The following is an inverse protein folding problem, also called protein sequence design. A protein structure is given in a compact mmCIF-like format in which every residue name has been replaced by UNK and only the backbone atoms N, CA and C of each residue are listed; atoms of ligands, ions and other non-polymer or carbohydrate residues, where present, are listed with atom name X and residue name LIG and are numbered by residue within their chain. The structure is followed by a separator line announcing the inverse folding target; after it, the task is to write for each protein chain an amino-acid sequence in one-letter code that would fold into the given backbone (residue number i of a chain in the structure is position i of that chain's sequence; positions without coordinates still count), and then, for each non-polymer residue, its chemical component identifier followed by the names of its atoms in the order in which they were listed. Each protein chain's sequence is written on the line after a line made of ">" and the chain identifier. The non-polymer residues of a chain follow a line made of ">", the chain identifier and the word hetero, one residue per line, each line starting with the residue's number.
data_IF_657324497001
#
_entry.id   IF_657324497001
#
_cell.length_a   1.000
_cell.length_b   1.000
_cell.length_c   1.000
_cell.angle_alpha   90.00
_cell.angle_beta   90.00
_cell.angle_gamma   90.00
#
_symmetry.space_group_name_H-M   'P 1'
#
loop_
_entity.id
_entity.type
_entity.pdbx_description
1 polymer ?
#
# COMPACT_ATOMS: atom_id res chain seq x y z
N UNK A 1 -12.83 -19.64 13.68
CA UNK A 1 -12.69 -19.56 12.13
C UNK A 1 -13.57 -18.65 11.52
N UNK A 2 -12.72 -17.70 10.68
CA UNK A 2 -12.93 -16.93 9.66
C UNK A 2 -11.79 -16.50 9.32
N UNK A 3 -10.66 -17.44 8.46
CA UNK A 3 -9.63 -16.85 7.48
C UNK A 3 -10.64 -16.60 6.12
N UNK A 4 -10.84 -15.29 6.38
CA UNK A 4 -10.79 -14.44 4.79
C UNK A 4 -9.78 -14.15 4.25
N UNK A 5 -9.43 -15.55 3.70
CA UNK A 5 -8.33 -15.62 2.84
C UNK A 5 -8.34 -14.14 1.44
N UNK A 6 -7.02 -13.54 1.66
CA UNK A 6 -7.67 -12.17 0.67
C UNK A 6 -7.20 -12.91 -0.77
N UNK A 7 -8.66 -12.58 -1.37
CA UNK A 7 -8.51 -12.87 -3.09
C UNK A 7 -8.12 -12.03 -3.44
N UNK A 8 -7.01 -12.56 -3.46
CA UNK A 8 -5.78 -11.82 -4.36
C UNK A 8 -4.82 -11.82 -3.80
N UNK A 9 -3.55 -13.13 -3.09
CA UNK A 9 -2.05 -13.24 -2.87
C UNK A 9 -1.03 -13.00 -4.53
N UNK A 10 -1.92 -12.02 -4.80
CA UNK A 10 -0.92 -10.83 -6.18
C UNK A 10 -0.17 -9.70 -5.59
N UNK A 11 1.04 -10.07 -5.32
CA UNK A 11 1.78 -9.19 -4.78
C UNK A 11 2.26 -8.25 -5.95
N UNK A 12 2.17 -6.85 -5.76
CA UNK A 12 1.86 -5.41 -6.20
C UNK A 12 3.49 -5.66 -6.88
N UNK A 13 4.12 -4.74 -7.72
CA UNK A 13 5.64 -4.62 -8.22
C UNK A 13 5.60 -3.08 -7.40
N UNK A 14 6.60 -3.08 -6.51
CA UNK A 14 6.83 -1.57 -6.59
C UNK A 14 7.39 -0.75 -7.48
N UNK A 15 7.78 -0.90 -8.58
CA UNK A 15 7.95 -0.23 -9.81
C UNK A 15 6.26 -0.01 -10.59
N UNK A 16 5.47 -0.75 -10.38
CA UNK A 16 4.14 -0.20 -10.95
C UNK A 16 3.76 0.81 -10.36
N UNK A 17 3.60 1.39 -9.49
CA UNK A 17 3.14 2.20 -8.27
C UNK A 17 4.02 3.62 -8.47
N UNK A 18 5.70 3.16 -8.43
CA UNK A 18 6.91 4.23 -8.67
C UNK A 18 6.15 4.33 -10.25
N UNK A 19 6.07 3.88 -11.28
CA UNK A 19 5.52 4.14 -12.64
C UNK A 19 4.33 5.08 -12.38
N UNK A 20 3.14 4.88 -11.14
CA UNK A 20 1.71 5.73 -11.22
C UNK A 20 2.44 7.19 -10.37
N UNK A 21 3.74 7.66 -10.65
CA UNK A 21 4.38 8.46 -9.58
C UNK A 21 3.88 8.86 -7.94
N UNK A 22 3.86 7.28 -7.70
CA UNK A 22 4.61 7.52 -6.20
C UNK A 22 5.98 7.37 -5.86
N UNK A 23 6.19 8.48 -5.15
CA UNK A 23 7.73 7.70 -4.47
C UNK A 23 7.57 7.12 -3.27
N UNK A 24 7.36 5.59 -3.16
CA UNK A 24 7.48 4.91 -1.78
C UNK A 24 8.61 4.61 -1.50
N UNK A 25 8.42 5.58 -0.09
CA UNK A 25 10.07 4.70 1.04
C UNK A 25 9.83 3.14 1.52
N UNK A 26 11.20 2.85 1.92
CA UNK A 26 11.72 1.04 1.78
C UNK A 26 10.81 1.05 2.87
N UNK A 27 10.17 1.21 3.77
CA UNK A 27 9.19 1.05 5.24
C UNK A 27 7.87 0.58 4.56
N UNK A 28 7.34 1.54 2.74
CA UNK A 28 6.46 0.72 2.54
C UNK A 28 5.94 -1.03 2.37
N UNK A 29 5.40 -1.81 2.81
CA UNK A 29 5.02 -2.85 2.70
C UNK A 29 3.38 -3.31 2.53
N UNK A 30 2.50 -2.39 1.89
CA UNK A 30 1.58 -2.74 1.66
C UNK A 30 0.72 -1.63 1.02
N UNK A 31 -0.63 -1.30 0.62
CA UNK A 31 -1.78 -0.62 0.40
C UNK A 31 -3.06 -0.98 0.20
N UNK A 32 -3.90 -0.12 0.36
CA UNK A 32 -5.19 -0.16 0.01
C UNK A 32 -6.06 1.23 -1.04
N UNK A 33 -7.10 1.03 -1.83
CA UNK A 33 -7.49 2.14 -2.51
C UNK A 33 -9.21 2.30 -1.70
N UNK A 34 -9.32 3.27 -0.89
CA UNK A 34 -10.23 3.96 -0.73
C UNK A 34 -11.04 5.14 -1.05
N UNK A 35 -11.92 4.54 -2.24
CA UNK A 35 -12.54 5.39 -3.14
C UNK A 35 -11.58 6.44 -4.20
N UNK A 36 -11.76 7.66 -3.83
CA UNK A 36 -10.43 7.95 -4.58
C UNK A 36 -8.88 8.47 -3.84
N UNK A 37 -9.03 7.43 -3.25
CA UNK A 37 -7.64 7.68 -2.54
C UNK A 37 -7.14 6.33 -2.21
N UNK A 38 -5.73 6.28 -2.35
CA UNK A 38 -4.80 4.96 -2.20
C UNK A 38 -4.23 5.70 -0.27
N UNK A 39 -3.88 4.42 0.18
CA UNK A 39 -3.55 4.27 1.25
C UNK A 39 -2.01 3.65 1.21
N UNK A 40 -0.88 4.24 1.98
CA UNK A 40 -0.14 3.04 1.82
C UNK A 40 -0.17 2.78 3.39
N UNK A 41 0.90 1.51 3.66
CA UNK A 41 0.79 1.39 5.03
C UNK A 41 2.51 1.15 5.21
N UNK A 42 3.01 1.94 6.19
CA UNK A 42 4.61 1.90 6.35
C UNK A 42 4.65 0.90 7.72
N UNK A 43 5.92 0.72 7.96
CA UNK A 43 6.70 0.10 9.19
C UNK A 43 7.51 0.93 9.52
N UNK A 44 7.49 1.65 10.70
CA UNK A 44 8.69 2.82 10.71
C UNK A 44 9.03 1.90 12.06
N UNK A 45 9.98 2.19 12.44
CA UNK A 45 11.32 1.41 13.49
C UNK A 45 11.96 2.86 13.96
N UNK A 46 11.52 3.38 15.69
CA UNK A 46 11.67 4.31 16.28
C UNK A 46 13.19 3.76 17.20
N UNK A 47 13.88 4.12 17.19
CA UNK A 47 14.87 3.74 18.34
C UNK A 47 14.36 4.81 19.33
N UNK A 48 14.41 4.32 20.75
CA UNK A 48 14.06 4.96 21.55
C UNK A 48 14.46 5.10 23.18
N UNK A 49 15.48 5.51 22.91
CA UNK A 49 17.10 5.31 24.21
C UNK A 49 17.67 3.66 23.94
N UNK A 50 17.06 2.71 24.68
CA UNK A 50 18.00 1.60 24.44
C UNK A 50 17.07 0.65 23.84
N UNK A 51 16.08 0.71 23.66
CA UNK A 51 14.96 -0.17 22.75
C UNK A 51 14.76 0.49 21.43
N UNK A 52 14.43 -0.56 20.77
CA UNK A 52 13.21 -0.27 19.48
C UNK A 52 11.56 -0.33 19.54
N UNK A 53 11.05 1.09 18.83
CA UNK A 53 9.74 0.62 19.20
C UNK A 53 9.60 0.79 17.30
N UNK A 54 8.83 -0.66 17.24
CA UNK A 54 8.06 -0.73 15.76
C UNK A 54 6.33 -0.65 15.43
N UNK A 55 6.26 0.27 14.63
CA UNK A 55 4.67 0.86 14.31
C UNK A 55 4.29 0.95 13.20
N UNK A 56 3.07 0.67 12.47
CA UNK A 56 2.92 0.82 11.77
C UNK A 56 1.57 2.57 11.43
N UNK A 57 2.80 3.07 10.32
CA UNK A 57 1.75 3.91 9.89
C UNK A 57 0.92 4.09 8.65
N UNK A 58 0.08 5.11 8.19
CA UNK A 58 -0.53 5.14 7.37
C UNK A 58 -0.51 6.24 6.58
N UNK A 59 0.22 6.44 4.98
CA UNK A 59 -0.31 7.67 4.17
C UNK A 59 -0.73 7.38 3.12
N UNK A 60 -1.81 8.49 3.24
CA UNK A 60 -3.23 8.59 2.10
C UNK A 60 -2.76 9.86 0.98
N UNK A 61 -2.73 9.56 -0.03
CA UNK A 61 -2.68 10.48 -1.22
C UNK A 61 -3.52 9.85 -2.21
N UNK A 62 -4.37 11.33 -2.40
CA UNK A 62 -5.37 11.08 -3.29
C UNK A 62 -4.82 10.73 -5.38
N UNK A 63 -5.62 9.74 -5.76
CA UNK A 63 -5.44 9.57 -6.91
C UNK A 63 -6.53 10.55 -8.17
N UNK A 64 -6.01 10.55 -9.06
CA UNK A 64 -6.20 11.43 -10.19
C UNK A 64 -6.98 10.44 -10.84
N UNK A 65 -8.11 10.63 -11.70
CA UNK A 65 -8.80 9.48 -12.35
C UNK A 65 -8.02 8.14 -13.29
N UNK A 66 -6.78 8.85 -14.18
CA UNK A 66 -5.98 8.00 -14.45
C UNK A 66 -5.43 7.26 -13.79
N UNK A 67 -4.80 7.60 -12.84
CA UNK A 67 -3.91 6.59 -11.89
C UNK A 67 -5.31 5.76 -11.10
N UNK A 68 -6.62 6.04 -11.44
CA UNK A 68 -7.75 5.12 -10.54
C UNK A 68 -7.24 3.89 -11.90
N UNK A 69 -7.97 4.64 -13.00
CA UNK A 69 -8.26 3.39 -14.33
C UNK A 69 -7.06 2.29 -14.43
N UNK A 70 -5.90 3.45 -14.65
CA UNK A 70 -4.72 2.27 -14.29
C UNK A 70 -4.47 1.28 -13.03
N UNK A 71 -4.87 1.44 -12.23
CA UNK A 71 -5.07 0.77 -10.83
C UNK A 71 -6.01 -0.67 -11.33
N UNK A 72 -7.37 0.00 -11.66
CA UNK A 72 -8.69 -0.83 -11.91
C UNK A 72 -8.27 -1.71 -13.21
N UNK A 73 -7.47 -1.69 -14.23
CA UNK A 73 -6.93 -2.13 -15.72
C UNK A 73 -6.08 -3.21 -15.03
N UNK A 74 -5.20 -2.62 -14.19
CA UNK A 74 -4.36 -4.18 -13.81
C UNK A 74 -4.91 -4.55 -12.33
N UNK A 75 -5.97 -4.96 -12.28
CA UNK A 75 -6.80 -5.40 -10.54
C UNK A 75 -6.18 -4.99 -9.48
N UNK A 76 -5.50 -3.60 -9.24
CA UNK A 76 -5.13 -3.71 -7.91
C UNK A 76 -6.05 -2.00 -7.50
N UNK A 77 -7.10 -2.11 -7.59
CA UNK A 77 -8.17 -1.23 -6.99
C UNK A 77 -8.89 -1.64 -6.08
N UNK A 78 -8.86 -2.31 -4.71
CA UNK A 78 -9.57 -2.82 -3.90
C UNK A 78 -9.20 -2.23 -2.63
N UNK A 79 -10.73 -2.44 -1.77
CA UNK A 79 -10.73 -1.78 -0.44
C UNK A 79 -9.66 -2.92 0.62
N UNK A 80 -9.60 -4.02 0.27
CA UNK A 80 -9.19 -5.59 0.82
C UNK A 80 -7.56 -5.04 1.16
N UNK A 81 -6.74 -4.43 0.27
CA UNK A 81 -5.69 -4.10 0.14
C UNK A 81 -4.70 -4.95 -0.72
N UNK A 82 -3.38 -4.95 -0.77
CA UNK A 82 -2.33 -5.79 -1.71
C UNK A 82 -1.32 -5.51 -1.01
N UNK A 83 -0.40 -6.31 -1.08
CA UNK A 83 0.89 -6.69 -0.40
C UNK A 83 2.04 -5.89 -1.40
N UNK A 84 3.07 -5.32 -1.37
CA UNK A 84 4.46 -4.40 -2.13
C UNK A 84 5.48 -5.31 -2.45
N UNK A 85 5.94 -6.20 -3.52
CA UNK A 85 7.08 -6.54 -3.39
C UNK A 85 8.11 -5.58 -4.03
#
# INVERSE_FOLDING_TARGET
>A
MNESRPKDDTPVPRAFLEELGFELPEEVFSFYTEGTDIIFNLQVVEEVGCDFRVYEEQEKFPLSQTQIQKLKDAGYYSPDGFLIL
#
